data_IF_156550427059
#
_entry.id   IF_156550427059
#
_cell.length_a   1.000
_cell.length_b   1.000
_cell.length_c   1.000
_cell.angle_alpha   90.00
_cell.angle_beta   90.00
_cell.angle_gamma   90.00
#
_symmetry.space_group_name_H-M   'P 1'
#
loop_
_entity.id
_entity.type
_entity.pdbx_description
1 polymer ?
#
# COMPACT_ATOMS: atom_id res chain seq x y z
N UNK A 1 43.55 -1.30 0.96
CA UNK A 1 42.04 -1.86 0.35
C UNK A 1 40.73 -1.69 1.13
N UNK A 2 41.09 -1.41 2.60
CA UNK A 2 39.61 -1.60 3.82
C UNK A 2 39.17 -0.17 3.43
N UNK A 3 39.79 1.01 2.82
CA UNK A 3 39.62 2.10 3.11
C UNK A 3 38.37 2.28 1.37
N UNK A 4 38.49 1.53 0.43
CA UNK A 4 38.23 1.29 -0.72
C UNK A 4 37.02 0.32 -0.68
N UNK A 5 36.82 -0.96 0.16
CA UNK A 5 35.80 -1.11 0.33
C UNK A 5 34.54 -0.91 1.46
N UNK A 6 35.24 0.40 2.48
CA UNK A 6 34.02 0.52 3.11
C UNK A 6 33.35 1.61 2.52
N UNK A 7 34.68 2.67 1.68
CA UNK A 7 33.59 3.59 0.46
C UNK A 7 32.45 2.38 -0.61
N UNK A 8 32.78 1.69 -0.49
CA UNK A 8 32.12 0.92 -1.46
C UNK A 8 30.55 0.46 -0.60
N UNK A 9 30.90 0.17 0.56
CA UNK A 9 29.70 -0.52 1.64
C UNK A 9 29.01 0.45 1.26
N UNK A 10 29.05 1.72 2.12
CA UNK A 10 29.08 3.00 2.58
C UNK A 10 27.90 3.42 1.01
N UNK A 11 28.65 3.59 -0.13
CA UNK A 11 27.72 3.74 -1.28
C UNK A 11 26.23 3.12 -1.09
N UNK A 12 26.81 1.43 -1.37
CA UNK A 12 25.76 0.86 -1.26
C UNK A 12 24.69 1.15 -0.57
N UNK A 13 24.62 1.15 0.98
CA UNK A 13 23.99 1.13 1.77
C UNK A 13 22.93 2.36 1.61
N UNK A 14 23.83 3.70 1.23
CA UNK A 14 22.99 5.06 0.55
C UNK A 14 22.05 4.73 -0.59
N UNK A 15 22.71 3.89 -1.42
CA UNK A 15 21.59 3.75 -2.79
C UNK A 15 20.60 2.88 -2.17
N UNK A 16 20.65 1.58 -1.34
CA UNK A 16 19.27 1.19 -0.88
C UNK A 16 18.09 1.94 0.01
N UNK A 17 18.95 2.69 1.00
CA UNK A 17 18.14 3.55 1.50
C UNK A 17 17.49 4.32 1.05
N UNK A 18 17.69 5.03 -0.13
CA UNK A 18 17.45 5.77 -1.38
C UNK A 18 16.30 5.47 -1.91
N UNK A 19 16.41 4.26 -2.49
CA UNK A 19 15.74 3.09 -2.85
C UNK A 19 14.70 2.71 -2.24
N UNK A 20 14.61 2.71 -1.01
CA UNK A 20 13.61 1.90 0.35
C UNK A 20 12.57 3.13 0.40
N UNK A 21 13.16 4.35 0.21
CA UNK A 21 12.50 5.68 0.70
C UNK A 21 11.51 5.97 -0.29
N UNK A 22 11.87 5.88 -1.72
CA UNK A 22 11.37 6.16 -2.92
C UNK A 22 10.25 5.46 -3.11
N UNK A 23 10.65 4.01 -2.88
CA UNK A 23 9.69 3.42 -3.08
C UNK A 23 8.35 3.34 -2.20
N UNK A 24 8.39 3.35 -0.51
CA UNK A 24 7.74 3.88 0.50
C UNK A 24 6.76 5.22 -0.14
N UNK A 25 7.61 6.25 -0.77
CA UNK A 25 6.83 7.49 -1.43
C UNK A 25 6.36 7.46 -2.12
N UNK A 26 6.18 6.18 -3.28
CA UNK A 26 5.14 6.05 -4.81
C UNK A 26 3.96 5.85 -4.18
N UNK A 27 2.88 6.69 -3.94
CA UNK A 27 1.43 6.72 -3.63
C UNK A 27 0.83 5.76 -4.34
N UNK A 28 0.60 4.55 -4.05
CA UNK A 28 -0.65 4.21 -4.79
C UNK A 28 -1.48 5.17 -5.49
N UNK A 29 -1.45 4.43 -6.61
CA UNK A 29 -2.65 5.49 -7.54
C UNK A 29 -4.18 5.09 -7.00
N UNK A 30 -5.38 6.15 -6.85
CA UNK A 30 -6.08 5.74 -5.98
C UNK A 30 -7.11 4.95 -7.51
N UNK A 31 -7.51 3.81 -6.96
CA UNK A 31 -8.15 3.08 -8.10
C UNK A 31 -9.75 3.58 -8.14
N UNK A 32 -10.13 4.02 -8.95
CA UNK A 32 -11.63 3.96 -9.66
C UNK A 32 -12.24 2.97 -9.42
N UNK A 33 -13.27 2.50 -8.45
CA UNK A 33 -14.32 1.30 -8.06
C UNK A 33 -15.82 2.08 -8.80
N UNK A 34 -16.50 1.96 -9.51
CA UNK A 34 -17.53 1.67 -9.79
C UNK A 34 -19.23 1.44 -8.94
N UNK A 35 -19.72 2.55 -8.79
CA UNK A 35 -21.06 2.52 -8.02
C UNK A 35 -21.75 1.50 -8.60
N UNK A 36 -22.05 0.57 -7.41
CA UNK A 36 -23.52 -0.66 -8.29
C UNK A 36 -24.22 -0.66 -6.89
N UNK A 37 -25.55 -1.25 -7.43
CA UNK A 37 -26.54 -0.72 -6.20
C UNK A 37 -26.11 -2.05 -5.05
N UNK A 38 -25.71 -1.84 -4.06
CA UNK A 38 -25.18 -2.47 -3.45
C UNK A 38 -26.00 -2.25 -1.29
N UNK A 39 -27.65 -2.48 -1.49
CA UNK A 39 -28.14 -2.31 -0.27
C UNK A 39 -27.59 -2.70 1.39
N UNK A 40 -26.82 -3.57 1.32
CA UNK A 40 -25.88 -4.27 2.04
C UNK A 40 -24.94 -4.27 3.07
N UNK A 41 -23.96 -2.68 1.69
CA UNK A 41 -22.52 -2.73 1.90
C UNK A 41 -22.32 -1.51 3.08
N UNK A 42 -23.61 -1.39 3.83
CA UNK A 42 -23.30 -0.69 5.33
C UNK A 42 -23.94 -1.59 6.64
N UNK A 43 -24.32 -2.56 5.98
CA UNK A 43 -24.61 -3.95 6.72
C UNK A 43 -23.49 -4.15 7.57
N UNK A 44 -23.88 -4.77 8.83
CA UNK A 44 -23.20 -5.05 9.88
C UNK A 44 -22.22 -6.32 9.44
N UNK A 45 -22.79 -7.06 8.33
CA UNK A 45 -21.72 -8.36 8.14
C UNK A 45 -20.58 -7.98 7.44
N UNK A 46 -20.80 -6.72 6.39
CA UNK A 46 -19.90 -6.24 5.99
C UNK A 46 -18.78 -5.52 6.18
N UNK A 47 -19.24 -4.86 7.45
CA UNK A 47 -18.46 -4.32 8.48
C UNK A 47 -17.54 -5.26 8.79
N UNK A 48 -18.30 -6.32 9.59
CA UNK A 48 -17.71 -7.48 10.42
C UNK A 48 -16.22 -8.14 9.73
N UNK A 49 -16.62 -8.29 8.29
CA UNK A 49 -15.53 -8.64 6.97
C UNK A 49 -14.81 -7.46 6.97
N UNK A 50 -14.66 -6.04 6.69
CA UNK A 50 -14.03 -5.26 6.55
C UNK A 50 -13.20 -5.35 7.27
N UNK A 51 -13.37 -5.29 8.46
CA UNK A 51 -12.70 -5.10 9.91
C UNK A 51 -11.82 -6.45 10.14
N UNK A 52 -11.99 -7.75 9.87
CA UNK A 52 -11.54 -8.87 9.67
C UNK A 52 -10.20 -8.76 8.51
N UNK A 53 -10.30 -7.94 7.90
CA UNK A 53 -9.39 -7.95 6.64
C UNK A 53 -8.13 -7.51 7.24
N UNK A 54 -7.03 -8.02 6.92
CA UNK A 54 -5.38 -7.22 6.96
C UNK A 54 -5.27 -6.33 5.84
N UNK A 55 -4.40 -5.59 6.01
CA UNK A 55 -3.46 -4.40 5.41
C UNK A 55 -3.06 -5.03 3.69
N UNK A 56 -2.52 -6.13 4.38
CA UNK A 56 -2.35 -6.86 3.37
C UNK A 56 -2.65 -8.37 3.27
N UNK A 57 -2.69 -9.16 1.99
CA UNK A 57 -3.21 -9.98 1.39
C UNK A 57 -2.01 -10.88 0.85
N UNK A 58 -0.81 -11.63 1.59
CA UNK A 58 0.44 -12.23 0.63
C UNK A 58 0.99 -10.86 0.02
N UNK A 59 1.22 -10.97 -1.10
CA UNK A 59 1.76 -9.88 -1.95
C UNK A 59 0.83 -8.53 -2.28
N UNK A 60 -0.21 -8.50 -1.79
CA UNK A 60 -1.08 -7.62 -2.34
C UNK A 60 -1.52 -6.24 -0.63
N UNK A 61 -1.31 -5.06 -0.87
CA UNK A 61 -1.53 -4.39 -0.42
C UNK A 61 -2.80 -3.58 -0.10
N UNK A 62 -3.52 -2.96 0.34
CA UNK A 62 -4.83 -2.32 0.46
C UNK A 62 -4.31 -0.92 -0.41
N UNK A 63 -5.34 -0.13 -1.50
CA UNK A 63 -4.64 0.72 -2.28
C UNK A 63 -5.58 1.63 -1.97
N UNK A 64 -5.28 2.60 -1.96
CA UNK A 64 -5.70 4.41 -1.47
C UNK A 64 -7.26 3.95 -2.90
N UNK A 65 -9.04 4.37 -2.72
CA UNK A 65 -9.95 4.68 -3.39
C UNK A 65 -9.78 5.58 -3.41
N UNK A 66 -9.99 6.48 -4.96
CA UNK A 66 -10.43 7.67 -5.81
C UNK A 66 -11.88 7.95 -5.25
N UNK A 67 -12.18 9.05 -4.75
CA UNK A 67 -13.21 9.73 -5.04
C UNK A 67 -14.16 10.06 -5.81
N UNK A 68 -15.36 9.99 -5.61
CA UNK A 68 -16.24 9.52 -4.22
C UNK A 68 -15.85 7.82 -4.21
N UNK A 69 -15.53 7.55 -2.91
CA UNK A 69 -15.66 6.13 -2.21
C UNK A 69 -17.10 5.37 -2.87
N UNK A 70 -17.44 4.36 -3.54
CA UNK A 70 -18.60 3.81 -2.79
C UNK A 70 -18.74 3.11 -1.46
N UNK A 71 -19.95 2.51 -0.61
CA UNK A 71 -20.03 2.18 0.41
C UNK A 71 -19.57 0.74 0.43
N UNK A 72 -18.76 0.47 1.70
CA UNK A 72 -17.92 -0.83 1.97
C UNK A 72 -16.75 -1.31 1.01
N UNK A 73 -16.11 -0.45 0.35
CA UNK A 73 -14.86 0.13 -0.30
C UNK A 73 -13.34 0.01 0.46
#
# INVERSE_FOLDING_TARGET
>A
MIAAVAVAVAAVVVLLAVAAIRQADTPAEPVAISAVPAPAADGPDCRRLLDALPDELGTYRRAPTAEPTPAGA
#
